data_IF_182844161648
#
_entry.id   IF_182844161648
#
_cell.length_a   1.000
_cell.length_b   1.000
_cell.length_c   1.000
_cell.angle_alpha   90.00
_cell.angle_beta   90.00
_cell.angle_gamma   90.00
#
_symmetry.space_group_name_H-M   'P 1'
#
loop_
_entity.id
_entity.type
_entity.pdbx_description
1 polymer ?
#
# COMPACT_ATOMS: atom_id res chain seq x y z
N UNK A 1 -29.88 29.35 73.36
CA UNK A 1 -29.18 30.88 72.22
C UNK A 1 -27.81 30.15 71.69
N UNK A 2 -28.01 29.93 70.41
CA UNK A 2 -26.68 30.71 69.19
C UNK A 2 -25.33 29.95 68.87
N UNK A 3 -25.19 28.75 68.34
CA UNK A 3 -24.56 29.21 66.76
C UNK A 3 -23.23 29.78 66.27
N UNK A 4 -22.16 29.23 66.28
CA UNK A 4 -21.00 29.69 64.99
C UNK A 4 -20.19 28.38 64.73
N UNK A 5 -20.35 27.52 63.39
CA UNK A 5 -19.61 28.11 62.22
C UNK A 5 -18.11 28.62 62.03
N UNK A 6 -17.51 27.75 61.46
CA UNK A 6 -16.19 27.41 60.88
C UNK A 6 -15.98 26.58 59.80
N UNK A 7 -16.05 27.23 58.91
CA UNK A 7 -15.68 26.72 57.43
C UNK A 7 -14.20 26.42 57.21
N UNK A 8 -13.76 25.09 56.08
CA UNK A 8 -12.40 25.75 55.44
C UNK A 8 -13.11 24.71 54.04
N UNK A 9 -13.63 24.77 53.04
CA UNK A 9 -13.38 24.82 51.72
C UNK A 9 -12.87 23.78 50.71
N UNK A 10 -13.45 22.76 50.53
CA UNK A 10 -12.55 21.66 49.82
C UNK A 10 -13.30 21.80 48.42
N UNK A 11 -12.35 22.33 47.22
CA UNK A 11 -12.64 22.95 45.91
C UNK A 11 -13.92 22.01 44.50
N UNK A 12 -14.82 22.99 44.62
CA UNK A 12 -15.92 22.79 43.07
C UNK A 12 -14.92 21.50 42.26
N UNK A 13 -14.76 20.74 41.68
CA UNK A 13 -13.94 20.23 40.88
C UNK A 13 -15.08 20.23 39.42
N UNK A 14 -14.80 21.48 38.52
CA UNK A 14 -15.59 21.65 37.45
C UNK A 14 -15.60 20.41 36.75
N UNK A 15 -16.61 20.09 36.00
CA UNK A 15 -16.58 18.94 34.95
C UNK A 15 -15.34 19.45 34.08
N UNK A 16 -14.69 18.44 33.31
CA UNK A 16 -13.85 18.96 31.90
C UNK A 16 -14.56 18.92 30.55
N UNK A 17 -14.90 20.16 29.84
CA UNK A 17 -15.53 20.02 28.95
C UNK A 17 -13.88 19.45 28.19
N UNK A 18 -14.09 18.04 28.04
CA UNK A 18 -13.28 17.74 26.66
C UNK A 18 -14.11 18.43 25.62
N UNK A 19 -13.73 19.06 24.47
CA UNK A 19 -14.48 20.04 23.37
C UNK A 19 -13.91 18.58 22.73
N UNK A 20 -14.53 17.92 21.91
CA UNK A 20 -14.32 16.81 21.20
C UNK A 20 -13.81 17.58 19.75
N UNK A 21 -12.55 17.45 19.52
CA UNK A 21 -12.27 18.19 17.84
C UNK A 21 -13.05 17.41 17.26
N UNK A 22 -13.37 18.19 16.08
CA UNK A 22 -14.32 17.93 14.57
C UNK A 22 -13.35 16.48 13.94
N UNK A 23 -13.87 15.49 13.88
CA UNK A 23 -12.96 14.70 12.82
C UNK A 23 -13.36 15.06 11.50
N UNK A 24 -12.39 15.66 11.10
CA UNK A 24 -12.63 16.40 9.51
C UNK A 24 -12.61 15.18 8.76
N UNK A 25 -14.08 14.50 8.61
CA UNK A 25 -13.79 13.02 7.66
C UNK A 25 -13.28 14.14 5.75
N UNK A 26 -12.25 13.66 5.64
CA UNK A 26 -11.48 14.22 4.06
C UNK A 26 -12.46 13.03 3.07
N UNK A 27 -12.37 13.54 2.14
CA UNK A 27 -13.17 12.38 1.11
C UNK A 27 -11.73 11.81 0.65
N UNK A 28 -11.66 10.40 0.16
CA UNK A 28 -10.70 9.70 -0.20
C UNK A 28 -10.48 10.30 -1.70
N UNK A 29 -9.27 11.72 -1.71
CA UNK A 29 -8.32 11.76 -2.73
C UNK A 29 -8.13 10.20 -3.71
N UNK A 30 -9.06 9.80 -4.64
CA UNK A 30 -8.70 9.05 -5.70
C UNK A 30 -7.37 9.38 -6.11
N UNK A 31 -6.19 8.85 -5.78
CA UNK A 31 -4.81 9.54 -5.92
C UNK A 31 -4.98 7.95 -7.20
N UNK A 32 -5.31 8.20 -8.10
CA UNK A 32 -5.04 7.58 -9.27
C UNK A 32 -3.51 7.53 -9.04
N UNK A 33 -2.70 6.24 -8.77
CA UNK A 33 -1.73 6.10 -9.40
C UNK A 33 -1.16 6.09 -11.19
N UNK A 34 -1.73 7.10 -11.37
CA UNK A 34 -0.95 7.39 -12.92
C UNK A 34 0.60 6.86 -12.95
N UNK A 35 0.73 5.31 -13.05
CA UNK A 35 2.25 5.47 -13.59
C UNK A 35 2.84 5.85 -14.48
N UNK A 36 3.28 6.79 -14.57
CA UNK A 36 3.82 7.70 -15.54
C UNK A 36 5.09 6.83 -15.59
N UNK A 37 4.89 5.61 -16.69
CA UNK A 37 6.23 5.20 -17.66
C UNK A 37 6.28 5.97 -18.08
N UNK A 38 7.61 7.09 -17.99
CA UNK A 38 8.42 7.53 -19.05
C UNK A 38 9.20 6.23 -19.36
N UNK A 39 8.26 6.04 -20.78
CA UNK A 39 8.33 5.30 -21.84
C UNK A 39 9.49 6.20 -22.90
N UNK A 40 10.51 6.84 -22.89
CA UNK A 40 10.87 7.30 -23.87
C UNK A 40 11.29 6.18 -24.99
N UNK A 41 9.98 5.66 -25.81
CA UNK A 41 10.23 5.00 -26.86
C UNK A 41 9.74 5.88 -27.95
N UNK A 42 10.39 7.04 -28.71
CA UNK A 42 10.31 7.38 -30.13
C UNK A 42 10.86 8.40 -30.77
N UNK A 43 10.60 8.61 -31.83
CA UNK A 43 11.53 7.93 -33.32
C UNK A 43 11.88 9.00 -33.90
N UNK A 44 13.07 8.36 -33.99
CA UNK A 44 14.52 9.07 -35.04
C UNK A 44 13.71 9.07 -36.29
N UNK A 45 12.64 9.06 -37.10
CA UNK A 45 12.79 9.30 -38.72
C UNK A 45 13.16 10.36 -38.84
N UNK A 46 13.81 10.53 -40.14
CA UNK A 46 14.46 12.21 -40.61
C UNK A 46 12.80 12.36 -41.35
N UNK A 47 12.37 13.21 -41.05
CA UNK A 47 11.19 13.97 -41.89
C UNK A 47 12.09 15.46 -42.49
N UNK A 48 13.05 15.61 -43.65
CA UNK A 48 13.30 16.88 -44.51
C UNK A 48 12.20 17.00 -45.44
N UNK A 49 11.84 17.94 -45.77
CA UNK A 49 10.97 18.93 -46.87
C UNK A 49 11.09 18.41 -47.96
N UNK A 50 10.78 18.90 -49.15
CA UNK A 50 11.20 18.86 -50.80
C UNK A 50 11.46 20.46 -51.03
N UNK A 51 12.31 20.48 -51.37
CA UNK A 51 12.71 21.81 -52.14
C UNK A 51 12.97 21.26 -53.44
N UNK A 52 12.11 21.41 -54.75
CA UNK A 52 12.70 21.49 -56.01
C UNK A 52 13.75 22.28 -56.52
N UNK A 53 14.66 21.55 -56.93
CA UNK A 53 15.68 22.35 -58.31
C UNK A 53 15.72 21.17 -59.27
N UNK A 54 15.50 21.50 -60.62
CA UNK A 54 15.90 20.31 -61.51
C UNK A 54 17.20 20.68 -61.91
N UNK A 55 17.81 19.24 -62.03
CA UNK A 55 18.85 19.34 -63.19
C UNK A 55 19.00 18.14 -63.89
N UNK A 56 18.45 18.05 -65.24
CA UNK A 56 18.33 16.80 -65.94
C UNK A 56 20.05 15.84 -65.70
N UNK A 57 20.45 15.13 -65.73
CA UNK A 57 21.76 14.29 -66.11
C UNK A 57 21.27 12.37 -65.93
N UNK A 58 21.15 12.02 -67.21
CA UNK A 58 21.63 11.06 -68.13
C UNK A 58 21.67 9.58 -67.20
N UNK A 59 20.80 8.57 -67.66
CA UNK A 59 21.00 6.96 -68.21
C UNK A 59 21.36 6.48 -67.48
N UNK A 60 20.84 5.52 -67.65
CA UNK A 60 20.94 3.78 -67.41
C UNK A 60 22.27 3.47 -67.10
N UNK A 61 22.24 2.08 -66.05
CA UNK A 61 23.16 1.11 -66.13
C UNK A 61 23.07 0.24 -65.13
N UNK A 62 22.51 -0.44 -64.58
CA UNK A 62 23.33 -1.71 -63.88
C UNK A 62 24.71 -1.81 -63.78
N UNK A 63 24.99 -1.65 -62.29
CA UNK A 63 26.60 -2.24 -61.78
C UNK A 63 26.54 -2.25 -60.75
N UNK A 64 26.38 -3.86 -60.88
CA UNK A 64 26.55 -4.15 -59.29
C UNK A 64 28.57 -4.11 -59.12
N UNK A 65 28.70 -2.96 -58.57
CA UNK A 65 30.01 -2.80 -57.79
C UNK A 65 29.54 -3.23 -56.46
N UNK A 66 29.17 -4.65 -55.81
CA UNK A 66 29.43 -4.71 -54.59
C UNK A 66 30.67 -4.74 -53.87
N UNK A 67 30.70 -3.20 -53.39
CA UNK A 67 31.68 -2.88 -52.20
C UNK A 67 31.76 -4.06 -50.98
N UNK A 68 32.63 -5.05 -50.91
CA UNK A 68 32.52 -6.03 -49.95
C UNK A 68 32.57 -5.55 -48.17
N UNK A 69 33.08 -4.55 -48.67
CA UNK A 69 33.00 -3.76 -46.92
C UNK A 69 31.67 -3.26 -46.80
N UNK A 70 30.87 -2.82 -47.55
CA UNK A 70 29.28 -2.01 -47.01
C UNK A 70 28.54 -3.14 -46.67
N UNK A 71 28.40 -4.21 -47.04
CA UNK A 71 28.56 -5.52 -46.83
C UNK A 71 28.00 -6.39 -45.29
N UNK A 72 29.27 -6.25 -45.32
CA UNK A 72 29.80 -6.58 -44.04
C UNK A 72 29.58 -5.84 -42.74
N UNK A 73 30.07 -4.43 -43.13
CA UNK A 73 29.83 -3.24 -41.63
C UNK A 73 28.30 -3.53 -41.76
N UNK A 74 27.28 -3.58 -42.28
CA UNK A 74 26.07 -4.18 -42.44
C UNK A 74 25.66 -5.25 -41.47
N UNK A 75 25.94 -5.76 -41.74
CA UNK A 75 26.14 -7.53 -41.12
C UNK A 75 26.84 -7.61 -40.19
N UNK A 76 28.41 -6.56 -39.86
CA UNK A 76 28.48 -6.98 -38.35
C UNK A 76 27.49 -6.08 -37.46
N UNK A 77 27.03 -4.63 -37.90
CA UNK A 77 26.33 -3.90 -36.95
C UNK A 77 24.64 -4.66 -36.91
N UNK A 78 24.10 -5.54 -37.46
CA UNK A 78 22.97 -6.22 -37.47
C UNK A 78 23.44 -7.62 -36.32
N UNK A 79 24.74 -8.31 -36.36
CA UNK A 79 25.12 -8.92 -35.26
C UNK A 79 24.90 -8.39 -34.06
N UNK A 80 25.65 -7.59 -34.08
CA UNK A 80 26.25 -6.60 -32.57
C UNK A 80 24.73 -5.90 -31.92
N UNK A 81 23.80 -5.49 -33.21
CA UNK A 81 22.32 -5.37 -32.39
C UNK A 81 21.62 -6.44 -32.05
N UNK A 82 21.67 -7.43 -32.56
CA UNK A 82 21.05 -8.55 -32.19
C UNK A 82 22.06 -9.18 -31.00
N UNK A 83 22.96 -9.43 -30.58
CA UNK A 83 23.69 -9.78 -29.38
C UNK A 83 23.16 -9.10 -28.03
N UNK A 84 23.36 -7.39 -28.65
CA UNK A 84 22.65 -6.44 -27.66
C UNK A 84 21.17 -6.68 -26.80
N UNK A 85 20.20 -7.49 -28.02
CA UNK A 85 18.93 -7.74 -27.79
C UNK A 85 18.80 -9.07 -27.06
N UNK A 86 19.24 -9.71 -27.17
CA UNK A 86 19.60 -11.46 -26.51
C UNK A 86 19.98 -11.07 -25.07
N UNK A 87 21.39 -10.43 -24.74
CA UNK A 87 21.90 -9.89 -23.72
C UNK A 87 20.86 -9.60 -22.57
N UNK A 88 20.11 -8.18 -23.32
CA UNK A 88 18.95 -7.70 -22.59
C UNK A 88 17.80 -8.31 -21.92
N UNK A 89 17.49 -9.35 -23.15
CA UNK A 89 16.74 -10.62 -22.66
C UNK A 89 17.38 -11.82 -21.55
N UNK A 90 18.50 -11.83 -21.73
CA UNK A 90 19.03 -12.76 -20.66
C UNK A 90 19.29 -12.41 -19.43
N UNK A 91 19.23 -11.05 -19.35
CA UNK A 91 19.01 -9.86 -18.11
C UNK A 91 18.12 -10.04 -17.22
N UNK A 92 16.57 -10.05 -17.86
CA UNK A 92 15.78 -9.81 -17.76
C UNK A 92 14.75 -11.28 -17.05
N UNK A 93 15.65 -12.63 -17.77
CA UNK A 93 15.16 -13.76 -17.45
C UNK A 93 16.01 -14.22 -15.79
N UNK A 94 17.11 -13.66 -16.07
CA UNK A 94 18.34 -13.34 -14.20
C UNK A 94 17.32 -12.83 -13.30
N UNK A 95 16.50 -11.72 -13.61
CA UNK A 95 15.54 -11.03 -12.69
C UNK A 95 14.53 -10.90 -12.90
N UNK A 96 13.86 -12.50 -13.67
CA UNK A 96 12.97 -13.00 -13.10
C UNK A 96 13.28 -14.23 -11.69
N UNK A 97 14.03 -14.83 -11.99
CA UNK A 97 14.54 -16.10 -11.71
C UNK A 97 15.01 -15.39 -9.92
N UNK A 98 15.36 -14.43 -9.84
CA UNK A 98 15.36 -13.42 -8.06
C UNK A 98 14.20 -13.28 -7.75
N UNK A 99 13.18 -12.47 -8.07
CA UNK A 99 12.01 -12.19 -8.14
C UNK A 99 10.96 -13.27 -7.84
N UNK A 100 10.77 -14.75 -8.57
CA UNK A 100 9.57 -15.35 -8.04
C UNK A 100 10.81 -16.41 -7.25
N UNK A 101 9.78 -16.39 -5.97
CA UNK A 101 10.47 -16.87 -5.07
C UNK A 101 10.40 -18.74 -4.98
N UNK A 102 9.74 -19.32 -5.75
CA UNK A 102 9.84 -21.06 -6.57
C UNK A 102 11.05 -20.62 -7.04
N UNK A 103 11.28 -20.23 -7.95
CA UNK A 103 12.79 -20.04 -8.54
C UNK A 103 13.55 -19.52 -8.15
N UNK A 104 13.61 -18.59 -7.14
CA UNK A 104 14.99 -18.17 -6.42
C UNK A 104 15.60 -18.59 -5.10
N UNK A 105 14.57 -19.84 -4.72
CA UNK A 105 14.70 -20.76 -3.51
C UNK A 105 15.59 -21.88 -4.13
N UNK A 106 15.55 -21.99 -5.49
CA UNK A 106 16.56 -23.05 -5.93
C UNK A 106 17.04 -22.38 -7.21
N UNK A 107 18.85 -21.75 -6.49
CA UNK A 107 19.72 -21.45 -7.23
C UNK A 107 20.60 -22.47 -8.22
N UNK A 108 20.65 -24.04 -7.52
CA UNK A 108 21.41 -24.93 -8.40
C UNK A 108 20.74 -25.67 -9.43
N UNK A 109 19.28 -25.38 -9.31
CA UNK A 109 18.79 -26.39 -10.66
C UNK A 109 18.40 -25.25 -11.60
N UNK A 110 18.66 -26.41 -13.00
CA UNK A 110 19.09 -25.68 -14.39
C UNK A 110 17.33 -25.45 -14.68
N UNK A 111 16.76 -24.70 -14.50
CA UNK A 111 15.64 -24.30 -15.06
C UNK A 111 15.55 -23.72 -16.24
N UNK A 112 14.45 -24.20 -17.15
CA UNK A 112 14.17 -23.37 -18.29
C UNK A 112 13.87 -22.94 -18.63
N UNK A 113 13.96 -21.70 -19.73
CA UNK A 113 13.51 -20.29 -20.20
C UNK A 113 11.50 -20.88 -19.73
N UNK A 114 11.35 -21.83 -20.86
CA UNK A 114 9.61 -22.23 -20.87
C UNK A 114 8.87 -22.51 -19.52
N UNK A 115 9.94 -22.88 -18.24
CA UNK A 115 9.72 -23.47 -17.12
C UNK A 115 9.33 -22.07 -16.60
N UNK A 116 10.31 -21.10 -16.29
CA UNK A 116 10.57 -20.07 -15.52
C UNK A 116 9.60 -18.88 -16.28
N UNK A 117 9.19 -18.88 -17.38
CA UNK A 117 7.87 -18.50 -18.10
C UNK A 117 6.66 -18.89 -17.60
N UNK A 118 6.23 -20.12 -17.01
CA UNK A 118 5.25 -20.61 -16.31
C UNK A 118 4.72 -20.10 -14.83
N UNK A 119 6.29 -20.30 -14.43
CA UNK A 119 5.85 -19.88 -12.88
C UNK A 119 6.23 -18.82 -12.62
N UNK A 120 6.83 -17.51 -13.03
CA UNK A 120 6.24 -15.92 -13.28
C UNK A 120 5.04 -15.71 -13.35
N UNK A 121 4.15 -16.62 -14.31
CA UNK A 121 2.82 -16.22 -14.66
C UNK A 121 1.96 -17.02 -13.64
N UNK A 122 2.40 -18.02 -12.95
CA UNK A 122 1.60 -18.43 -11.32
C UNK A 122 2.34 -17.89 -10.40
N UNK A 123 3.00 -17.44 -9.93
CA UNK A 123 3.52 -16.41 -9.12
C UNK A 123 2.50 -14.89 -9.42
N UNK A 124 2.94 -14.41 -10.22
CA UNK A 124 1.73 -13.24 -10.50
C UNK A 124 0.46 -13.36 -9.88
N UNK A 125 -0.68 -14.76 -10.98
CA UNK A 125 -1.41 -14.61 -10.34
C UNK A 125 -1.92 -14.97 -8.82
N UNK A 126 -1.30 -15.63 -8.12
CA UNK A 126 -0.88 -15.97 -6.92
C UNK A 126 -0.72 -14.84 -6.11
N UNK A 127 0.18 -13.84 -6.43
CA UNK A 127 0.37 -12.02 -5.94
C UNK A 127 -1.28 -11.55 -6.07
N UNK A 128 -1.86 -11.43 -6.80
CA UNK A 128 -3.04 -11.39 -7.33
C UNK A 128 -3.94 -11.46 -6.47
N UNK A 129 -3.82 -12.70 -6.53
CA UNK A 129 -5.21 -13.56 -5.39
C UNK A 129 -5.30 -12.98 -3.92
N UNK A 130 -3.58 -12.88 -3.39
CA UNK A 130 -3.37 -12.67 -2.13
C UNK A 130 -3.56 -11.20 -1.91
N UNK A 131 -3.30 -10.37 -3.01
CA UNK A 131 -3.26 -8.72 -2.73
C UNK A 131 -5.34 -8.55 -2.52
N UNK A 132 -6.28 -9.81 -3.39
CA UNK A 132 -7.55 -9.10 -3.49
C UNK A 132 -7.67 -10.14 -2.16
N UNK A 133 -7.49 -10.75 -1.35
CA UNK A 133 -7.86 -11.56 -0.16
C UNK A 133 -7.70 -10.25 1.00
N UNK A 134 -6.54 -10.09 0.99
CA UNK A 134 -6.49 -8.95 1.93
C UNK A 134 -7.15 -7.71 1.83
N UNK A 135 -7.19 -7.31 1.02
CA UNK A 135 -8.31 -6.25 0.51
C UNK A 135 -9.58 -6.36 0.87
N UNK A 136 -9.83 -7.60 1.00
CA UNK A 136 -11.41 -8.04 1.18
C UNK A 136 -11.45 -8.20 2.99
N UNK A 137 -10.76 -8.91 3.41
CA UNK A 137 -10.22 -8.74 5.04
C UNK A 137 -10.66 -7.28 5.21
N UNK A 138 -9.47 -6.46 4.89
CA UNK A 138 -9.42 -5.07 5.65
C UNK A 138 -10.55 -4.50 5.67
N UNK A 139 -12.20 -4.67 3.99
CA UNK A 139 -12.95 -3.79 4.10
C UNK A 139 -13.94 -4.98 5.03
N UNK A 140 -14.03 -5.71 5.14
CA UNK A 140 -14.59 -6.94 6.19
C UNK A 140 -14.71 -5.87 7.39
N UNK A 141 -13.11 -5.85 8.10
CA UNK A 141 -12.83 -5.19 9.27
C UNK A 141 -12.95 -4.14 9.32
N UNK A 142 -13.33 -2.78 8.23
CA UNK A 142 -14.24 -1.60 8.44
C UNK A 142 -15.21 -1.43 8.10
N UNK A 143 -16.41 -2.59 8.09
CA UNK A 143 -17.35 -2.41 7.68
C UNK A 143 -18.19 -2.95 9.06
N UNK A 144 -17.14 -4.07 9.59
CA UNK A 144 -17.09 -4.32 11.27
C UNK A 144 -17.18 -3.48 12.34
N UNK A 145 -16.03 -2.36 12.36
CA UNK A 145 -15.84 -1.27 12.92
C UNK A 145 -16.70 -0.45 12.93
N UNK A 146 -17.27 0.09 11.48
CA UNK A 146 -18.63 1.09 11.17
C UNK A 146 -20.12 0.37 11.85
N UNK A 147 -20.54 -0.83 12.34
CA UNK A 147 -21.13 -1.57 13.00
C UNK A 147 -21.13 -1.53 14.27
N UNK A 148 -19.87 -1.90 14.86
CA UNK A 148 -19.79 -1.96 15.95
C UNK A 148 -19.94 -0.61 16.60
N UNK A 149 -19.48 0.81 15.81
CA UNK A 149 -19.53 1.99 16.06
C UNK A 149 -21.21 2.99 16.14
N UNK A 150 -21.82 2.48 15.10
CA UNK A 150 -23.41 2.34 14.77
C UNK A 150 -23.95 1.90 16.37
N UNK A 151 -23.68 0.27 16.76
CA UNK A 151 -24.30 0.01 18.31
C UNK A 151 -24.10 0.73 19.31
N UNK A 152 -22.85 1.34 19.27
CA UNK A 152 -21.97 1.91 20.46
C UNK A 152 -23.27 3.24 20.46
N UNK A 153 -23.35 3.97 19.38
CA UNK A 153 -24.06 5.45 19.15
C UNK A 153 -25.26 5.43 19.21
N UNK A 154 -25.75 4.17 19.42
CA UNK A 154 -27.30 4.04 19.42
C UNK A 154 -27.30 3.76 21.04
N UNK A 155 -26.74 2.53 21.72
CA UNK A 155 -26.52 2.78 23.26
C UNK A 155 -26.28 3.54 23.59
N UNK A 156 -25.49 4.74 23.54
CA UNK A 156 -25.01 6.18 23.89
C UNK A 156 -26.07 7.15 23.82
N UNK A 157 -26.85 6.65 22.47
CA UNK A 157 -28.19 7.70 22.55
C UNK A 157 -29.41 7.63 23.31
N UNK A 158 -29.35 6.26 23.82
CA UNK A 158 -30.63 5.84 24.80
C UNK A 158 -30.28 6.05 26.03
N UNK A 159 -29.20 6.93 26.43
CA UNK A 159 -28.65 7.20 27.77
C UNK A 159 -29.08 8.61 28.08
N UNK A 160 -29.39 9.19 29.22
CA UNK A 160 -30.11 10.45 29.31
C UNK A 160 -28.83 11.20 29.16
N UNK A 161 -28.71 12.61 28.48
CA UNK A 161 -28.06 13.45 28.41
C UNK A 161 -27.13 14.00 29.64
N UNK A 162 -27.70 13.87 30.98
CA UNK A 162 -27.17 13.73 32.81
C UNK A 162 -26.64 12.67 32.76
N UNK A 163 -26.05 11.36 32.35
CA UNK A 163 -26.20 10.61 32.63
C UNK A 163 -27.21 9.55 32.90
N UNK A 164 -26.85 7.84 33.61
CA UNK A 164 -28.24 7.24 34.41
C UNK A 164 -27.71 7.74 35.60
N UNK A 165 -28.59 8.56 36.36
CA UNK A 165 -28.15 8.69 37.75
C UNK A 165 -28.20 7.43 38.61
N UNK A 166 -27.39 7.16 39.29
CA UNK A 166 -26.82 6.37 39.87
C UNK A 166 -27.63 6.54 41.40
N UNK A 167 -28.12 5.37 42.14
CA UNK A 167 -29.03 5.70 43.36
C UNK A 167 -27.34 5.51 44.36
N UNK A 168 -27.55 6.50 45.18
CA UNK A 168 -26.15 6.14 46.25
C UNK A 168 -25.78 4.88 46.91
N UNK A 169 -26.60 4.10 47.36
CA UNK A 169 -26.45 2.71 47.64
C UNK A 169 -26.02 1.82 46.32
N UNK A 170 -26.40 1.95 45.09
CA UNK A 170 -25.97 1.34 43.93
C UNK A 170 -24.38 1.98 44.04
N UNK A 171 -24.01 3.09 44.21
CA UNK A 171 -22.38 3.50 43.98
C UNK A 171 -21.82 2.97 44.95
N UNK A 172 -22.32 2.63 46.08
CA UNK A 172 -21.44 2.43 47.76
C UNK A 172 -21.55 0.89 47.35
N UNK A 173 -22.05 0.19 46.87
CA UNK A 173 -22.02 -1.24 46.51
C UNK A 173 -21.02 -1.44 45.15
N UNK A 174 -21.20 -0.89 44.08
CA UNK A 174 -19.84 -0.80 43.47
C UNK A 174 -18.48 -0.71 44.17
N UNK A 175 -18.61 0.67 44.72
CA UNK A 175 -17.30 1.08 45.50
C UNK A 175 -16.48 -0.03 46.56
N UNK A 176 -17.48 -1.05 47.18
CA UNK A 176 -17.18 -2.44 48.14
C UNK A 176 -16.95 -3.41 46.94
N UNK A 177 -17.23 -3.78 45.68
CA UNK A 177 -16.72 -4.77 45.09
C UNK A 177 -15.78 -4.38 44.23
N UNK A 178 -15.05 -3.12 44.18
CA UNK A 178 -14.06 -2.77 43.54
C UNK A 178 -13.11 -2.81 44.60
N UNK A 179 -13.34 -2.67 45.83
CA UNK A 179 -12.23 -2.72 46.95
C UNK A 179 -11.86 -4.31 47.63
N UNK A 180 -13.16 -5.02 47.11
CA UNK A 180 -12.45 -6.27 47.15
C UNK A 180 -12.01 -6.92 46.43
N UNK A 181 -12.10 -6.63 44.67
CA UNK A 181 -11.17 -7.13 44.08
C UNK A 181 -10.07 -6.51 44.05
N UNK A 182 -9.67 -4.98 44.25
CA UNK A 182 -8.32 -4.68 44.48
C UNK A 182 -7.73 -5.82 45.60
N UNK A 183 -8.06 -5.55 46.57
CA UNK A 183 -7.64 -6.51 48.01
C UNK A 183 -7.59 -7.46 47.39
N UNK A 184 -7.81 -8.26 46.75
CA UNK A 184 -7.91 -10.20 46.57
C UNK A 184 -6.74 -9.81 45.50
N UNK A 185 -6.66 -9.03 44.17
CA UNK A 185 -5.55 -8.75 43.51
C UNK A 185 -4.01 -8.78 44.40
N UNK A 186 -4.11 -7.91 45.35
CA UNK A 186 -3.30 -7.54 46.09
C UNK A 186 -2.59 -8.16 46.83
N UNK A 187 -3.80 -9.16 47.40
CA UNK A 187 -3.29 -10.39 48.27
C UNK A 187 -2.70 -11.49 47.83
N UNK A 188 -3.10 -12.00 45.98
CA UNK A 188 -2.22 -12.56 45.33
C UNK A 188 -0.77 -11.90 44.63
N UNK A 189 -0.21 -10.79 44.79
CA UNK A 189 0.71 -9.89 44.09
C UNK A 189 0.60 -8.71 44.36
N UNK A 190 1.74 -8.35 45.47
CA UNK A 190 1.48 -7.15 45.91
C UNK A 190 2.00 -5.92 45.18
N UNK A 191 2.41 -6.04 43.86
CA UNK A 191 2.58 -5.40 42.86
C UNK A 191 1.25 -4.88 42.29
N UNK A 192 0.40 -5.35 42.14
CA UNK A 192 -1.10 -5.01 41.37
C UNK A 192 -1.26 -3.40 42.38
N UNK A 193 -0.74 -2.83 43.48
CA UNK A 193 -1.12 -2.11 44.24
C UNK A 193 -0.04 -0.77 44.27
N UNK A 194 0.65 -1.48 43.36
CA UNK A 194 2.11 0.06 43.33
C UNK A 194 1.84 0.00 41.47
#
# INVERSE_FOLDING_TARGET
>A
SNVSHGSCISSLLVPKTEKLSPVQIQPPERTSLTVSFSGSFGPTSPTMLPEKTSESSHTLSGITKTEPNRTDTRRITHISAEQKRRFNIKLGFDTLHSLVTTLSSQPSIKISKATTLQKTAEYISKMQQERAQLHEEAQRLRDEILALNSAINVCQQQLPATGVPITRQRFDHMRERFREYVRSQTLQNWKFWI
#
